data_IF_960245093420
#
_entry.id   IF_960245093420
#
_cell.length_a   1.000
_cell.length_b   1.000
_cell.length_c   1.000
_cell.angle_alpha   90.00
_cell.angle_beta   90.00
_cell.angle_gamma   90.00
#
_symmetry.space_group_name_H-M   'P 1'
#
loop_
_entity.id
_entity.type
_entity.pdbx_description
1 polymer ?
#
# COMPACT_ATOMS: atom_id res chain seq x y z
N UNK A 1 61.15 3.23 -17.12
CA UNK A 1 59.93 3.09 -18.07
C UNK A 1 58.76 2.68 -17.99
N UNK A 2 59.17 1.28 -18.35
CA UNK A 2 57.73 0.36 -18.41
C UNK A 2 57.04 0.26 -16.99
N UNK A 3 57.93 0.14 -16.18
CA UNK A 3 57.18 -0.26 -14.36
C UNK A 3 56.10 0.76 -14.00
N UNK A 4 56.63 2.35 -14.93
CA UNK A 4 55.62 2.81 -14.17
C UNK A 4 54.37 3.33 -14.99
N UNK A 5 54.20 2.60 -16.41
CA UNK A 5 53.29 3.11 -17.44
C UNK A 5 52.15 1.87 -16.91
N UNK A 6 53.13 0.62 -16.39
CA UNK A 6 52.23 -0.46 -16.46
C UNK A 6 51.69 -0.66 -14.71
N UNK A 7 52.08 -0.36 -13.86
CA UNK A 7 51.74 0.06 -12.60
C UNK A 7 50.16 1.44 -13.13
N UNK A 8 50.50 2.62 -13.66
CA UNK A 8 49.23 3.36 -13.57
C UNK A 8 47.87 2.62 -14.66
N UNK A 9 48.15 1.94 -15.40
CA UNK A 9 47.40 0.84 -16.10
C UNK A 9 46.18 0.60 -15.04
N UNK A 10 47.15 -0.24 -14.17
CA UNK A 10 46.35 -1.37 -13.00
C UNK A 10 45.55 -0.47 -12.55
N UNK A 11 45.64 0.80 -12.18
CA UNK A 11 45.34 1.06 -11.10
C UNK A 11 44.07 2.17 -12.11
N UNK A 12 43.98 2.22 -13.05
CA UNK A 12 43.04 2.56 -14.16
C UNK A 12 41.88 1.68 -14.20
N UNK A 13 42.31 0.34 -14.49
CA UNK A 13 41.45 -0.45 -14.47
C UNK A 13 40.79 -0.83 -12.92
N UNK A 14 41.04 -0.67 -12.39
CA UNK A 14 40.61 -1.13 -11.05
C UNK A 14 39.57 0.28 -10.50
N UNK A 15 39.81 1.53 -11.02
CA UNK A 15 38.98 2.97 -10.95
C UNK A 15 37.94 2.64 -11.91
N UNK A 16 38.15 2.14 -13.30
CA UNK A 16 36.94 1.99 -14.37
C UNK A 16 36.09 0.73 -13.89
N UNK A 17 36.60 -0.29 -13.31
CA UNK A 17 35.88 -1.59 -12.54
C UNK A 17 35.04 -1.25 -11.64
N UNK A 18 35.52 -0.13 -10.62
CA UNK A 18 35.17 0.34 -9.52
C UNK A 18 33.72 0.92 -9.62
N UNK A 19 33.22 1.91 -10.82
CA UNK A 19 32.61 2.79 -11.66
C UNK A 19 31.77 2.07 -12.19
N UNK A 20 31.94 1.12 -13.18
CA UNK A 20 31.63 0.26 -13.66
C UNK A 20 30.19 -0.58 -12.87
N UNK A 21 30.83 -1.33 -11.64
CA UNK A 21 29.75 -1.81 -10.38
C UNK A 21 29.21 -1.17 -9.83
N UNK A 22 29.45 0.67 -9.87
CA UNK A 22 28.68 1.29 -9.02
C UNK A 22 27.34 1.75 -10.02
N UNK A 23 27.74 1.93 -11.13
CA UNK A 23 26.29 2.20 -11.94
C UNK A 23 25.99 0.81 -12.58
N UNK A 24 26.82 -0.69 -12.72
CA UNK A 24 25.42 -1.80 -12.51
C UNK A 24 24.63 -1.91 -11.08
N UNK A 25 24.82 -1.35 -10.27
CA UNK A 25 24.84 -1.49 -8.45
C UNK A 25 22.89 -0.34 -8.62
N UNK A 26 23.47 0.72 -9.18
CA UNK A 26 22.50 1.54 -9.81
C UNK A 26 21.43 1.52 -10.43
N UNK A 27 21.55 1.25 -11.78
CA UNK A 27 20.94 0.38 -12.91
C UNK A 27 19.93 -0.65 -12.29
N UNK A 28 20.94 -1.49 -11.52
CA UNK A 28 20.02 -3.16 -11.45
C UNK A 28 18.49 -2.37 -10.05
N UNK A 29 19.46 -1.67 -8.95
CA UNK A 29 18.09 -1.08 -8.05
C UNK A 29 17.14 -0.30 -8.51
N UNK A 30 17.18 0.36 -9.95
CA UNK A 30 15.70 0.90 -10.59
C UNK A 30 15.56 -0.20 -11.09
N UNK A 31 16.41 -0.91 -12.12
CA UNK A 31 15.28 -1.94 -12.98
C UNK A 31 14.37 -2.88 -12.13
N UNK A 32 15.47 -3.32 -11.34
CA UNK A 32 14.88 -4.46 -10.07
C UNK A 32 13.20 -3.79 -9.54
N UNK A 33 12.80 -3.60 -9.09
CA UNK A 33 11.42 -2.74 -8.32
C UNK A 33 10.90 -3.17 -9.53
N UNK A 34 11.21 -2.09 -10.28
CA UNK A 34 9.91 -1.88 -11.37
C UNK A 34 9.52 -3.20 -12.40
N UNK A 35 10.45 -4.31 -12.93
CA UNK A 35 10.42 -5.35 -13.40
C UNK A 35 10.20 -6.54 -12.67
N UNK A 36 10.98 -7.00 -11.62
CA UNK A 36 10.86 -8.13 -11.05
C UNK A 36 10.89 -8.38 -9.89
N UNK A 37 10.25 -7.01 -9.07
CA UNK A 37 9.82 -7.43 -7.64
C UNK A 37 8.29 -7.96 -7.50
N UNK A 38 8.38 -8.89 -7.16
CA UNK A 38 6.68 -9.45 -7.02
C UNK A 38 5.88 -8.72 -6.56
N UNK A 39 4.52 -8.32 -6.66
CA UNK A 39 3.62 -7.62 -5.83
C UNK A 39 3.66 -7.84 -4.57
N UNK A 40 3.38 -7.37 -3.52
CA UNK A 40 3.35 -8.04 -1.91
C UNK A 40 2.01 -8.93 -2.08
N UNK A 41 1.93 -9.97 -1.25
CA UNK A 41 0.81 -10.29 -1.01
C UNK A 41 0.06 -9.20 0.63
N UNK A 42 -0.81 -8.54 0.14
CA UNK A 42 -1.54 -7.69 1.03
C UNK A 42 -2.29 -8.51 2.28
N UNK A 43 -2.79 -9.60 2.00
CA UNK A 43 -3.73 -10.67 3.14
C UNK A 43 -2.53 -11.15 4.09
N UNK A 44 -1.41 -11.49 3.66
CA UNK A 44 0.08 -12.39 3.99
C UNK A 44 0.46 -11.09 5.07
N UNK A 45 0.75 -9.79 4.35
CA UNK A 45 1.13 -8.75 5.37
C UNK A 45 0.01 -8.03 6.38
N UNK A 46 -1.19 -8.69 6.29
CA UNK A 46 -2.11 -8.00 7.24
C UNK A 46 -2.74 -9.38 7.89
N UNK A 47 -1.86 -10.16 7.97
CA UNK A 47 -1.85 -11.54 9.23
C UNK A 47 -3.40 -12.20 8.75
N UNK A 48 -3.51 -12.31 7.66
CA UNK A 48 -4.42 -12.92 7.21
C UNK A 48 -6.23 -12.30 6.96
N UNK A 49 -6.39 -10.93 7.24
CA UNK A 49 -7.36 -10.46 7.25
C UNK A 49 -8.03 -9.86 6.37
N UNK A 50 -8.84 -10.46 5.78
CA UNK A 50 -10.27 -10.63 5.12
C UNK A 50 -11.27 -8.85 4.96
N UNK A 51 -10.99 -8.14 5.89
CA UNK A 51 -11.33 -6.56 5.86
C UNK A 51 -10.43 -6.13 5.86
N UNK A 52 -10.66 -4.43 5.21
CA UNK A 52 -9.69 -3.89 5.10
C UNK A 52 -10.66 -2.48 5.35
N UNK A 53 -10.00 -1.42 6.80
CA UNK A 53 -10.65 -0.07 6.78
C UNK A 53 -10.68 1.16 5.76
N UNK A 54 -11.22 2.00 5.19
CA UNK A 54 -10.31 3.05 4.26
C UNK A 54 -10.94 4.43 4.71
N UNK A 55 -10.45 5.55 5.95
CA UNK A 55 -10.77 6.43 6.11
C UNK A 55 -10.58 7.33 4.92
N UNK A 56 -11.50 8.33 4.67
CA UNK A 56 -11.60 9.69 3.60
C UNK A 56 -11.90 8.52 2.43
N UNK A 57 -12.60 7.35 2.35
CA UNK A 57 -12.70 6.87 1.16
C UNK A 57 -13.48 7.39 -0.01
N UNK A 58 -14.00 8.75 0.17
CA UNK A 58 -15.30 9.47 -1.18
C UNK A 58 -14.55 9.82 -2.18
N UNK A 59 -12.99 10.30 -1.83
CA UNK A 59 -12.43 10.62 -2.72
C UNK A 59 -11.02 10.72 -2.64
N UNK A 60 -9.95 11.45 -3.86
CA UNK A 60 -8.61 11.27 -3.69
C UNK A 60 -7.63 10.23 -3.52
N UNK A 61 -6.71 10.28 -2.64
CA UNK A 61 -6.04 9.09 -2.42
C UNK A 61 -6.76 7.95 -1.62
N UNK A 62 -7.56 8.04 -0.70
CA UNK A 62 -8.71 7.00 0.07
C UNK A 62 -9.37 6.00 -0.77
N UNK A 63 -10.10 7.02 -1.54
CA UNK A 63 -10.68 6.59 -3.01
C UNK A 63 -10.34 5.52 -3.71
N UNK A 64 -8.58 6.26 -4.03
CA UNK A 64 -7.80 5.16 -5.30
C UNK A 64 -7.74 3.54 -4.27
N UNK A 65 -7.24 3.91 -3.00
CA UNK A 65 -6.58 3.05 -2.37
C UNK A 65 -8.18 2.13 -1.56
N UNK A 66 -9.46 2.56 -1.81
CA UNK A 66 -10.29 1.43 -1.56
C UNK A 66 -10.55 0.75 -2.72
N UNK A 67 -10.54 1.50 -4.01
CA UNK A 67 -10.45 0.43 -5.00
C UNK A 67 -9.35 -0.54 -4.96
N UNK A 68 -8.30 -0.23 -5.02
CA UNK A 68 -7.08 -1.32 -5.26
C UNK A 68 -7.31 -2.24 -4.21
N UNK A 69 -7.67 -1.79 -2.99
CA UNK A 69 -8.01 -3.13 -1.93
C UNK A 69 -9.18 -3.96 -2.62
N UNK A 70 -10.40 -3.42 -2.59
CA UNK A 70 -11.49 -4.20 -3.18
C UNK A 70 -10.87 -4.98 -4.45
N UNK A 71 -9.85 -4.81 -5.41
CA UNK A 71 -9.55 -5.35 -7.03
C UNK A 71 -8.61 -6.98 -6.49
N UNK A 72 -7.62 -6.29 -5.11
CA UNK A 72 -7.51 -7.32 -4.59
C UNK A 72 -7.71 -8.40 -3.30
N UNK A 73 -9.50 -8.01 -3.47
CA UNK A 73 -9.99 -9.16 -2.74
C UNK A 73 -10.08 -8.80 -1.43
N UNK A 74 -10.28 -7.46 -0.81
CA UNK A 74 -10.38 -6.93 0.54
C UNK A 74 -12.16 -7.08 0.54
N UNK A 75 -12.94 -7.54 1.41
CA UNK A 75 -14.19 -6.82 2.08
C UNK A 75 -13.42 -5.27 2.80
N UNK A 76 -14.70 -4.28 2.49
CA UNK A 76 -14.17 -3.00 2.85
C UNK A 76 -15.08 -2.32 4.04
N UNK A 77 -14.68 -1.63 4.79
CA UNK A 77 -15.36 -0.51 5.44
C UNK A 77 -14.97 1.12 5.23
N UNK A 78 -15.94 1.77 4.70
CA UNK A 78 -15.46 2.84 4.04
C UNK A 78 -16.55 4.01 4.93
N UNK A 79 -15.11 4.82 5.68
CA UNK A 79 -15.57 5.68 6.23
C UNK A 79 -15.91 7.24 6.17
N UNK A 80 -16.74 8.08 5.93
CA UNK A 80 -16.56 9.19 5.71
C UNK A 80 -18.00 10.12 5.54
N UNK A 81 -17.77 11.36 5.61
CA UNK A 81 -18.76 12.25 6.10
C UNK A 81 -20.21 12.31 5.64
N UNK A 82 -19.77 12.37 4.27
CA UNK A 82 -20.76 12.57 3.11
C UNK A 82 -21.61 11.28 2.71
N UNK A 83 -22.75 10.94 3.03
CA UNK A 83 -23.28 9.50 3.15
C UNK A 83 -23.28 9.34 1.60
N UNK A 84 -23.93 10.34 0.88
CA UNK A 84 -24.16 10.37 -0.72
C UNK A 84 -22.99 9.90 -1.30
N UNK A 85 -21.34 10.38 -1.40
CA UNK A 85 -20.73 10.64 -1.82
C UNK A 85 -19.84 8.74 -1.58
N UNK A 86 -20.38 8.52 -0.26
CA UNK A 86 -19.93 6.89 0.33
C UNK A 86 -21.10 5.97 -0.86
N UNK A 87 -22.50 6.37 -1.10
CA UNK A 87 -23.25 5.30 -1.96
C UNK A 87 -22.55 5.22 -3.41
N UNK A 88 -22.04 6.62 -3.72
CA UNK A 88 -21.85 6.36 -5.16
C UNK A 88 -20.23 5.56 -5.43
N UNK A 89 -19.56 6.15 -4.20
CA UNK A 89 -17.88 4.65 -4.49
C UNK A 89 -18.17 3.88 -3.95
N UNK A 90 -19.50 3.26 -3.39
CA UNK A 90 -19.95 1.70 -3.04
C UNK A 90 -20.45 1.02 -4.11
N UNK A 91 -21.21 1.90 -4.32
CA UNK A 91 -21.78 1.32 -6.09
C UNK A 91 -20.68 1.45 -7.45
N UNK A 92 -20.08 2.02 -7.41
CA UNK A 92 -18.79 2.16 -8.34
C UNK A 92 -18.10 0.85 -7.83
N UNK A 93 -17.52 0.48 -7.06
CA UNK A 93 -16.78 -0.46 -6.65
C UNK A 93 -17.61 -2.03 -6.44
N UNK A 94 -18.81 -2.27 -6.38
CA UNK A 94 -19.47 -3.23 -6.45
C UNK A 94 -19.53 -3.53 -7.62
N UNK A 95 -19.48 -2.53 -8.75
CA UNK A 95 -19.31 -2.97 -10.44
C UNK A 95 -17.98 -3.10 -10.83
N UNK A 96 -16.64 -2.66 -10.34
CA UNK A 96 -15.09 -2.73 -10.67
C UNK A 96 -14.99 -4.17 -10.18
N UNK A 97 -15.25 -4.42 -8.80
CA UNK A 97 -14.64 -5.12 -7.88
C UNK A 97 -15.28 -6.63 -7.65
N UNK A 98 -15.73 -7.78 -8.05
CA UNK A 98 -16.47 -9.31 -7.90
C UNK A 98 -16.14 -9.85 -6.72
N UNK A 99 -17.06 -10.28 -5.90
CA UNK A 99 -17.00 -11.03 -4.51
C UNK A 99 -16.44 -10.41 -3.47
N UNK A 100 -16.59 -8.97 -3.20
CA UNK A 100 -16.34 -8.42 -1.95
C UNK A 100 -17.86 -7.77 -1.21
N UNK A 101 -17.90 -7.27 0.10
CA UNK A 101 -18.72 -7.11 0.40
C UNK A 101 -18.28 -5.28 1.29
N UNK A 102 -19.22 -4.45 0.97
CA UNK A 102 -19.07 -3.17 1.26
C UNK A 102 -19.74 -2.82 2.60
N UNK A 103 -18.93 -2.58 3.69
CA UNK A 103 -19.43 -1.63 4.69
C UNK A 103 -19.65 0.04 4.38
N UNK A 104 -20.92 0.91 4.59
CA UNK A 104 -20.37 1.80 4.61
C UNK A 104 -20.65 2.53 6.23
N UNK A 105 -20.39 3.57 6.87
CA UNK A 105 -19.49 4.06 7.88
C UNK A 105 -20.13 6.16 8.08
N UNK A 106 -21.16 6.17 8.28
CA UNK A 106 -20.77 8.09 8.02
C UNK A 106 -20.32 8.60 9.72
N UNK A 107 -19.33 8.90 9.78
CA UNK A 107 -18.44 9.66 10.62
C UNK A 107 -17.77 10.60 10.38
N UNK A 108 -17.57 11.89 11.19
CA UNK A 108 -17.13 12.62 11.29
C UNK A 108 -15.94 12.93 12.20
N UNK A 109 -14.36 12.54 11.84
CA UNK A 109 -13.53 12.81 12.59
C UNK A 109 -13.31 13.54 13.05
N UNK A 110 -13.61 14.80 12.99
CA UNK A 110 -13.37 15.96 13.78
C UNK A 110 -14.08 16.24 15.21
N UNK A 111 -15.19 14.93 15.42
CA UNK A 111 -15.77 14.70 16.47
C UNK A 111 -15.13 13.99 17.76
N UNK A 112 -14.55 14.99 18.46
CA UNK A 112 -13.82 14.59 19.98
C UNK A 112 -14.65 13.35 21.02
N UNK A 113 -15.82 13.30 20.45
CA UNK A 113 -16.84 12.41 21.39
C UNK A 113 -16.74 10.80 21.41
N UNK A 114 -16.14 10.67 22.41
CA UNK A 114 -15.33 9.02 22.50
C UNK A 114 -17.11 8.07 22.07
N UNK A 115 -17.39 8.42 22.97
CA UNK A 115 -19.15 7.72 22.62
C UNK A 115 -19.68 7.58 21.89
N UNK A 116 -19.43 8.51 20.75
CA UNK A 116 -20.31 8.58 19.65
C UNK A 116 -18.84 7.57 18.39
N UNK A 117 -17.91 7.55 18.92
CA UNK A 117 -16.80 6.85 18.01
C UNK A 117 -17.13 5.21 18.50
N UNK A 118 -17.09 4.87 19.56
CA UNK A 118 -17.99 4.08 20.39
C UNK A 118 -18.97 2.87 19.44
N UNK A 119 -20.41 4.35 19.69
CA UNK A 119 -21.46 3.78 19.29
C UNK A 119 -21.37 3.61 17.46
N UNK A 120 -21.06 4.37 16.96
CA UNK A 120 -20.71 4.30 15.26
C UNK A 120 -19.72 3.57 14.63
N UNK A 121 -18.60 3.02 14.94
CA UNK A 121 -17.35 2.65 14.34
C UNK A 121 -16.92 1.43 15.05
N UNK A 122 -17.22 1.29 16.61
CA UNK A 122 -16.44 -0.04 17.17
C UNK A 122 -17.60 -1.44 17.01
N UNK A 123 -18.29 -0.97 16.64
CA UNK A 123 -19.62 -2.40 16.23
C UNK A 123 -19.21 -3.13 14.77
N UNK A 124 -18.89 -2.12 14.14
CA UNK A 124 -18.08 -2.37 12.66
C UNK A 124 -17.30 -3.33 12.72
N UNK A 125 -15.93 -2.67 13.59
CA UNK A 125 -15.21 -3.47 14.03
C UNK A 125 -14.90 -4.27 14.30
N UNK A 126 -14.94 -4.92 15.60
CA UNK A 126 -15.48 -5.84 16.44
C UNK A 126 -16.13 -7.13 16.07
N UNK A 127 -16.53 -6.99 14.79
CA UNK A 127 -17.43 -8.28 14.44
C UNK A 127 -16.14 -8.78 13.35
N UNK A 128 -15.30 -8.52 12.23
CA UNK A 128 -14.76 -8.44 11.45
C UNK A 128 -13.32 -8.34 11.71
N UNK A 129 -12.66 -9.59 11.03
CA UNK A 129 -11.04 -9.96 11.09
C UNK A 129 -10.15 -8.83 10.06
N UNK A 130 -10.12 -7.82 10.75
CA UNK A 130 -8.83 -6.40 10.12
C UNK A 130 -7.89 -6.60 10.40
N UNK A 131 -7.03 -6.56 9.43
CA UNK A 131 -5.96 -6.31 10.03
C UNK A 131 -4.91 -5.18 9.81
N UNK A 132 -3.87 -4.88 10.85
CA UNK A 132 -3.08 -3.84 10.57
C UNK A 132 -1.97 -3.97 9.48
N UNK A 133 -2.02 -3.30 8.24
CA UNK A 133 -0.99 -3.06 7.81
C UNK A 133 0.47 -2.26 7.97
N UNK A 134 1.02 -3.22 8.02
CA UNK A 134 2.17 -2.56 8.81
C UNK A 134 3.13 -3.24 10.12
N UNK A 135 2.82 -4.34 10.40
CA UNK A 135 3.23 -5.08 11.72
C UNK A 135 4.21 -5.96 10.79
N UNK A 136 5.75 -5.07 10.85
CA UNK A 136 6.84 -5.65 10.55
C UNK A 136 7.21 -6.58 11.34
N UNK A 137 6.76 -8.22 10.58
CA UNK A 137 7.49 -9.41 11.55
C UNK A 137 8.86 -9.24 11.76
N UNK A 138 9.19 -8.51 13.19
CA UNK A 138 10.56 -8.54 13.56
C UNK A 138 11.10 -9.74 14.09
#
# INVERSE_FOLDING_TARGET
MVCISSALNFLAYFTLAYILHKLFHGIYAIIYPYFIATPFDLHKLAGGAKWAIVTGSTDGIGKAYAIELGKKGFNLILIARNSLKLKNVKEEMLKECKNIEIETIVYDFSNTNLEDYKKEILPAIEKKEIGILGKRDN
#
